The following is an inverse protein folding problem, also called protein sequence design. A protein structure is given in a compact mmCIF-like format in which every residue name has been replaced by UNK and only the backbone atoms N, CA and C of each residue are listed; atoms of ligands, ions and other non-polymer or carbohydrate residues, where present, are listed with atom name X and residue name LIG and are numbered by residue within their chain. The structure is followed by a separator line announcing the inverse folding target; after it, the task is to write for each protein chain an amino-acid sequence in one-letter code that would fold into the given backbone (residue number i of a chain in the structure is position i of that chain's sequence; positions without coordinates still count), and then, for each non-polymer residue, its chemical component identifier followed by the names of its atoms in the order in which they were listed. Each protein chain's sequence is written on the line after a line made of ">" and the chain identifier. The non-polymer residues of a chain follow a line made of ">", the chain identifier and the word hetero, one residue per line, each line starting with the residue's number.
data_IF_377289826243
#
_entry.id   IF_377289826243
#
_cell.length_a   1.000
_cell.length_b   1.000
_cell.length_c   1.000
_cell.angle_alpha   90.00
_cell.angle_beta   90.00
_cell.angle_gamma   90.00
#
_symmetry.space_group_name_H-M   'P 1'
#
loop_
_entity.id
_entity.type
_entity.pdbx_description
1 polymer ?
#
# COMPACT_ATOMS: atom_id res chain seq x y z
N UNK A 1 5.97 19.00 15.51
CA UNK A 1 4.93 19.52 13.95
C UNK A 1 5.07 20.59 13.74
N UNK A 2 5.02 20.58 12.33
CA UNK A 2 5.57 21.79 11.44
C UNK A 2 4.04 22.15 10.48
N UNK A 3 3.97 23.57 10.43
CA UNK A 3 2.73 24.42 9.84
C UNK A 3 2.76 23.89 7.87
N UNK A 4 1.81 23.56 7.33
CA UNK A 4 1.72 23.48 6.35
C UNK A 4 0.51 24.51 5.41
N UNK A 5 0.68 25.43 4.57
CA UNK A 5 -0.03 26.30 4.00
C UNK A 5 -0.29 25.96 2.63
N UNK A 6 -1.73 25.69 1.99
CA UNK A 6 -1.85 24.77 1.20
C UNK A 6 -3.46 25.94 0.60
N UNK A 7 -3.58 25.79 -0.81
CA UNK A 7 -4.79 26.54 -1.25
C UNK A 7 -5.37 25.33 -2.04
N UNK A 8 -6.82 25.40 -1.10
CA UNK A 8 -7.85 24.43 -1.53
C UNK A 8 -9.15 25.10 -2.07
N UNK A 9 -10.15 24.67 -2.75
CA UNK A 9 -11.02 25.20 -3.20
C UNK A 9 -11.86 25.29 -1.97
N UNK A 10 -12.88 26.56 -1.47
CA UNK A 10 -14.15 26.15 -1.02
C UNK A 10 -14.69 25.23 -0.29
N UNK A 11 -15.89 24.47 -1.37
CA UNK A 11 -16.36 23.33 -1.20
C UNK A 11 -15.61 22.19 -0.45
N UNK A 12 -14.03 22.09 -0.87
CA UNK A 12 -13.24 21.16 0.09
C UNK A 12 -13.12 21.47 1.44
N UNK A 13 -12.91 22.74 1.54
CA UNK A 13 -12.74 23.02 2.59
C UNK A 13 -13.94 23.24 3.36
N UNK A 14 -15.63 22.98 3.13
CA UNK A 14 -16.90 22.82 3.41
C UNK A 14 -16.92 21.98 3.97
N UNK A 15 -16.42 20.61 2.92
CA UNK A 15 -16.36 19.17 3.39
C UNK A 15 -15.98 18.48 4.45
N UNK A 16 -14.80 19.71 4.67
CA UNK A 16 -13.90 19.33 5.96
C UNK A 16 -14.02 19.59 6.96
N UNK A 17 -15.35 20.79 7.25
CA UNK A 17 -15.59 21.61 8.21
C UNK A 17 -17.13 20.37 8.60
N UNK A 18 -17.77 20.14 7.79
CA UNK A 18 -19.00 19.23 8.08
C UNK A 18 -18.53 17.92 8.53
N UNK A 19 -17.57 17.10 8.13
CA UNK A 19 -16.86 16.23 8.85
C UNK A 19 -16.05 16.74 10.18
N UNK A 20 -15.37 17.43 10.43
CA UNK A 20 -14.99 17.72 11.97
C UNK A 20 -15.99 17.32 12.46
N UNK A 21 -17.13 18.72 12.28
CA UNK A 21 -18.42 18.85 13.00
C UNK A 21 -18.98 17.58 13.26
N UNK A 22 -19.29 16.79 12.15
CA UNK A 22 -20.67 15.54 12.74
C UNK A 22 -19.26 14.41 13.41
N UNK A 23 -18.09 14.20 13.68
CA UNK A 23 -16.82 13.54 13.88
C UNK A 23 -16.40 13.85 15.46
N UNK A 24 -16.91 15.11 15.99
CA UNK A 24 -16.71 16.18 17.39
C UNK A 24 -15.33 16.48 17.28
N UNK A 25 -14.80 16.62 15.85
CA UNK A 25 -13.00 17.16 16.42
C UNK A 25 -12.75 18.32 15.49
N UNK A 26 -11.59 18.78 15.22
CA UNK A 26 -10.90 19.73 14.16
C UNK A 26 -11.00 19.47 13.00
N UNK A 27 -11.42 20.26 11.60
CA UNK A 27 -10.46 20.30 10.57
C UNK A 27 -9.29 19.85 10.72
N UNK A 28 -8.40 20.67 11.47
CA UNK A 28 -6.98 20.37 11.39
C UNK A 28 -6.91 18.94 11.48
N UNK A 29 -7.79 17.70 12.45
CA UNK A 29 -6.95 16.60 12.47
C UNK A 29 -8.03 15.63 11.40
N UNK A 30 -8.99 16.06 10.86
CA UNK A 30 -9.41 15.41 9.51
C UNK A 30 -8.37 15.46 8.52
N UNK A 31 -8.06 16.67 8.25
CA UNK A 31 -7.28 16.94 7.18
C UNK A 31 -5.65 16.37 7.28
N UNK A 32 -5.37 16.27 8.17
CA UNK A 32 -3.88 15.39 8.90
C UNK A 32 -4.31 13.76 8.21
N UNK A 33 -5.45 12.95 9.00
CA UNK A 33 -5.96 11.80 8.72
C UNK A 33 -6.11 11.48 6.64
N UNK A 34 -6.64 12.51 6.41
CA UNK A 34 -6.88 12.06 4.89
C UNK A 34 -5.56 12.50 3.88
N UNK A 35 -4.89 13.58 4.96
CA UNK A 35 -3.21 13.65 3.93
C UNK A 35 -2.37 12.31 4.04
N UNK A 36 -2.21 11.51 5.79
CA UNK A 36 -1.92 10.29 6.46
C UNK A 36 -2.37 9.13 5.26
N UNK A 37 -3.76 8.93 4.71
CA UNK A 37 -4.43 8.11 4.05
C UNK A 37 -3.88 8.10 3.06
N UNK A 38 -4.38 9.62 2.05
CA UNK A 38 -3.38 9.72 0.63
C UNK A 38 -2.57 9.39 0.49
N UNK A 39 -1.26 9.49 1.60
CA UNK A 39 -0.01 9.11 1.21
C UNK A 39 0.46 8.07 1.34
N UNK A 40 -0.35 7.26 2.06
CA UNK A 40 -0.23 5.28 1.50
C UNK A 40 -0.91 4.80 0.52
N UNK A 41 -2.02 5.36 -0.03
CA UNK A 41 -2.22 5.40 -1.10
C UNK A 41 -1.66 5.39 -2.37
N UNK A 42 -1.04 6.93 -2.41
CA UNK A 42 -0.28 6.99 -3.41
C UNK A 42 1.21 6.55 -3.41
N UNK A 43 1.87 5.77 -2.62
CA UNK A 43 2.90 4.81 -1.88
C UNK A 43 2.90 3.95 -2.32
N UNK A 44 1.55 3.43 -2.70
CA UNK A 44 1.06 1.82 -2.88
C UNK A 44 1.15 1.69 -4.91
N UNK A 45 0.53 2.96 -5.16
CA UNK A 45 0.15 2.88 -6.54
C UNK A 45 1.85 3.09 -7.11
N UNK A 46 2.74 3.73 -6.32
CA UNK A 46 3.97 4.01 -7.28
C UNK A 46 4.59 2.48 -6.57
N UNK A 47 4.68 1.73 -5.86
CA UNK A 47 4.95 0.58 -4.97
C UNK A 47 4.61 -0.71 -5.97
N UNK A 48 3.57 -0.26 -6.22
CA UNK A 48 2.79 -1.40 -7.88
C UNK A 48 3.32 -1.43 -9.04
N UNK A 49 3.64 0.19 -9.47
CA UNK A 49 4.34 0.08 -10.65
C UNK A 49 5.98 -0.40 -10.52
N UNK A 50 6.53 0.10 -9.00
CA UNK A 50 7.70 -0.53 -8.97
C UNK A 50 8.08 -2.02 -9.22
N UNK A 51 6.90 -2.88 -8.99
CA UNK A 51 6.43 -4.17 -8.82
C UNK A 51 6.41 -4.78 -10.50
N UNK A 52 6.25 -4.00 -11.16
CA UNK A 52 5.43 -4.54 -12.24
C UNK A 52 7.57 -4.19 -12.95
N UNK A 53 7.84 -2.95 -12.68
CA UNK A 53 9.35 -2.84 -13.55
C UNK A 53 10.16 -4.21 -12.70
N UNK A 54 10.01 -5.14 -11.69
CA UNK A 54 10.38 -6.24 -10.99
C UNK A 54 11.49 -5.43 -9.95
N UNK A 55 11.60 -4.09 -9.97
CA UNK A 55 12.16 -3.10 -8.93
C UNK A 55 12.00 -3.53 -7.28
N UNK A 56 10.46 -3.85 -6.87
CA UNK A 56 10.69 -4.40 -5.64
C UNK A 56 9.65 -6.14 -5.93
N UNK A 57 9.32 -6.15 -4.06
CA UNK A 57 8.92 -7.41 -4.12
C UNK A 57 7.66 -7.06 -3.08
N UNK A 58 6.36 -7.65 -3.14
CA UNK A 58 5.51 -7.71 -2.09
C UNK A 58 5.88 -6.44 -0.60
N UNK A 59 6.66 -7.45 -0.17
CA UNK A 59 6.96 -6.98 0.92
C UNK A 59 7.59 -5.62 1.02
N UNK A 60 8.63 -5.64 -0.10
CA UNK A 60 9.14 -4.12 -0.03
C UNK A 60 8.20 -2.90 -0.65
N UNK A 61 7.24 -2.99 -1.53
CA UNK A 61 6.21 -2.14 -1.85
C UNK A 61 5.63 -1.66 -1.02
N UNK A 62 5.23 -3.15 0.07
CA UNK A 62 4.13 -2.67 1.68
C UNK A 62 4.93 -1.91 2.12
N UNK A 63 5.97 -2.26 2.64
CA UNK A 63 7.05 -1.38 3.77
C UNK A 63 6.93 0.19 3.46
N UNK A 64 7.68 0.08 1.61
CA UNK A 64 7.53 1.83 1.14
C UNK A 64 6.39 2.26 1.45
N UNK A 65 5.02 2.22 1.03
CA UNK A 65 4.06 2.51 1.68
C UNK A 65 3.61 2.41 2.89
N UNK A 66 3.86 1.94 3.67
CA UNK A 66 3.70 1.99 5.29
C UNK A 66 2.36 1.36 5.40
N UNK A 67 2.01 0.17 4.29
CA UNK A 67 0.89 -0.89 5.18
C UNK A 67 1.51 -2.36 5.15
N UNK A 68 0.35 -2.92 5.34
CA UNK A 68 0.46 -4.69 5.77
C UNK A 68 0.77 -5.18 4.43
N UNK A 69 1.77 -6.12 4.47
CA UNK A 69 1.65 -6.97 3.37
C UNK A 69 0.27 -7.42 2.53
N UNK A 70 -0.58 -7.46 3.91
CA UNK A 70 -1.94 -8.48 2.97
C UNK A 70 -2.59 -6.76 2.50
N UNK A 71 -2.97 -5.70 2.70
CA UNK A 71 -3.24 -4.56 2.65
C UNK A 71 -2.77 -4.31 0.78
N UNK A 72 -1.26 -4.75 0.57
CA UNK A 72 -0.27 -3.87 -0.95
C UNK A 72 -1.18 -5.49 -1.66
N UNK A 73 -1.13 -7.02 -0.72
CA UNK A 73 -1.27 -7.71 -1.88
C UNK A 73 -2.98 -7.88 -2.60
N UNK A 74 -3.68 -7.10 -1.63
CA UNK A 74 -5.35 -7.03 -2.48
C UNK A 74 -5.18 -5.89 -3.26
N UNK A 75 -4.46 -4.76 -3.05
CA UNK A 75 -4.49 -3.93 -3.81
C UNK A 75 -3.80 -3.60 -5.32
N UNK A 76 -3.13 -5.20 -5.27
CA UNK A 76 -2.15 -5.73 -6.42
C UNK A 76 -3.26 -6.85 -7.21
N UNK A 77 -4.55 -7.70 -6.71
CA UNK A 77 -5.07 -8.17 -6.71
C UNK A 77 -6.14 -7.56 -7.51
N UNK A 78 -6.54 -6.64 -6.73
CA UNK A 78 -7.61 -5.77 -7.41
C UNK A 78 -7.34 -5.23 -8.64
N UNK A 79 -6.02 -4.98 -9.29
CA UNK A 79 -5.29 -4.37 -10.42
C UNK A 79 -5.36 -5.51 -11.55
N UNK A 80 -5.32 -6.95 -10.64
CA UNK A 80 -4.50 -8.09 -12.16
C UNK A 80 -3.33 -7.63 -11.92
N UNK A 81 -2.29 -7.59 -11.00
CA UNK A 81 -1.02 -7.47 -11.26
C UNK A 81 -0.45 -8.60 -10.13
N UNK A 82 -0.25 -9.20 -10.83
CA UNK A 82 0.75 -10.58 -10.54
C UNK A 82 2.26 -10.08 -9.54
N UNK A 83 2.46 -10.46 -8.16
CA UNK A 83 3.67 -9.75 -7.27
C UNK A 83 4.30 -11.36 -7.10
N UNK A 84 3.60 -12.64 -7.63
CA UNK A 84 4.57 -13.80 -7.38
C UNK A 84 5.37 -13.99 -8.69
N UNK A 85 6.62 -13.85 -8.88
CA UNK A 85 7.87 -13.54 -9.33
C UNK A 85 7.99 -14.92 -10.12
N UNK A 86 7.49 -16.08 -9.51
CA UNK A 86 7.74 -17.38 -9.81
C UNK A 86 6.53 -18.03 -10.55
N UNK A 87 6.80 -19.08 -11.13
CA UNK A 87 5.55 -19.57 -12.21
C UNK A 87 4.94 -20.79 -11.35
N UNK A 88 4.23 -21.54 -11.31
CA UNK A 88 3.99 -22.42 -10.60
C UNK A 88 4.86 -23.86 -10.94
N UNK A 89 5.18 -24.37 -12.17
CA UNK A 89 6.15 -25.10 -12.42
C UNK A 89 7.66 -24.45 -11.66
N UNK A 90 8.15 -23.64 -11.99
CA UNK A 90 9.24 -23.19 -11.09
C UNK A 90 9.11 -23.34 -9.40
N UNK A 91 7.72 -22.85 -8.90
CA UNK A 91 7.74 -23.57 -7.32
C UNK A 91 7.44 -24.87 -7.25
N UNK A 92 7.04 -25.81 -7.97
CA UNK A 92 6.96 -27.35 -7.94
C UNK A 92 8.60 -27.77 -7.79
N UNK A 93 9.56 -27.29 -8.67
CA UNK A 93 10.74 -27.44 -8.77
C UNK A 93 11.57 -27.52 -7.94
N UNK A 94 11.23 -25.94 -6.85
CA UNK A 94 11.35 -25.80 -5.37
C UNK A 94 11.02 -26.64 -4.83
N UNK A 95 9.86 -26.88 -4.43
CA UNK A 95 9.38 -27.90 -3.67
C UNK A 95 10.44 -28.98 -3.24
N UNK A 96 10.33 -29.48 -4.81
CA UNK A 96 10.92 -31.57 -4.95
C UNK A 96 12.14 -31.05 -4.97
N UNK A 97 12.98 -30.06 -4.77
CA UNK A 97 14.42 -29.87 -4.20
C UNK A 97 14.24 -29.46 -2.25
N UNK A 98 13.42 -28.65 -1.85
CA UNK A 98 13.21 -28.91 -0.49
C UNK A 98 12.81 -30.15 -0.03
N UNK A 99 12.16 -30.99 -0.33
CA UNK A 99 12.04 -32.21 -0.07
C UNK A 99 13.33 -33.21 0.24
N UNK A 100 14.02 -32.38 -0.90
CA UNK A 100 15.55 -33.68 -0.64
C UNK A 100 16.35 -32.87 0.51
N UNK A 101 16.14 -31.82 0.95
CA UNK A 101 16.65 -31.30 1.79
C UNK A 101 16.33 -31.78 3.22
N UNK A 102 15.42 -31.91 3.54
CA UNK A 102 14.37 -32.13 4.29
C UNK A 102 14.27 -33.63 4.92
N UNK A 103 14.31 -34.91 3.54
CA UNK A 103 14.50 -35.92 4.00
C UNK A 103 15.94 -36.69 3.83
N UNK A 104 16.99 -36.22 3.35
CA UNK A 104 18.42 -36.47 3.84
C UNK A 104 18.38 -36.67 5.17
N UNK A 105 18.43 -37.99 5.81
CA UNK A 105 19.88 -38.52 5.67
C UNK A 105 20.25 -38.47 4.49
#
# INVERSE_FOLDING_TARGET
>A
MKNLQVRIKDEKKKELDKLADALGTSRSEILRRVIDDGLKDTKMKIGAEKILEKEFSLSRAAEFSGVSLHRMAEYLADRGISYFRQSPQEAEQDMKTAKKWVNND
#
